data_IF_736514124929
#
_entry.id   IF_736514124929
#
_cell.length_a   1.000
_cell.length_b   1.000
_cell.length_c   1.000
_cell.angle_alpha   90.00
_cell.angle_beta   90.00
_cell.angle_gamma   90.00
#
_symmetry.space_group_name_H-M   'P 1'
#
loop_
_entity.id
_entity.type
_entity.pdbx_description
1 polymer ?
#
# COMPACT_ATOMS: atom_id res chain seq x y z
N UNK A 1 -7.19 -9.17 -8.50
CA UNK A 1 -7.21 -7.94 -7.11
C UNK A 1 -7.94 -8.49 -6.16
N UNK A 2 -7.63 -7.77 -4.78
CA UNK A 2 -7.92 -8.57 -3.61
C UNK A 2 -8.53 -7.48 -2.72
N UNK A 3 -10.26 -7.42 -2.45
CA UNK A 3 -11.00 -6.55 -1.71
C UNK A 3 -11.61 -7.61 -0.84
N UNK A 4 -12.62 -6.78 0.04
CA UNK A 4 -13.32 -6.93 0.98
C UNK A 4 -14.64 -7.92 0.36
N UNK A 5 -15.30 -7.80 -0.47
CA UNK A 5 -16.14 -8.38 -1.34
C UNK A 5 -16.24 -9.52 -1.58
N UNK A 6 -15.19 -10.13 -1.66
CA UNK A 6 -14.93 -11.38 -2.58
C UNK A 6 -14.49 -12.77 -1.07
N UNK A 7 -14.42 -13.96 -1.35
CA UNK A 7 -13.85 -14.63 -0.84
C UNK A 7 -12.63 -14.55 -0.40
N UNK A 8 -12.28 -14.53 0.89
CA UNK A 8 -10.58 -15.03 1.25
C UNK A 8 -9.62 -15.68 0.68
N UNK A 9 -10.32 -17.22 0.44
CA UNK A 9 -9.48 -18.62 0.39
C UNK A 9 -9.82 -18.43 -0.88
N UNK A 10 -10.35 -18.09 -2.08
CA UNK A 10 -10.10 -17.61 -3.29
C UNK A 10 -9.08 -17.06 -3.66
N UNK A 11 -9.11 -15.63 -2.98
CA UNK A 11 -8.20 -14.82 -3.50
C UNK A 11 -6.88 -15.16 -3.01
N UNK A 12 -6.49 -15.80 -1.67
CA UNK A 12 -5.14 -16.66 -1.38
C UNK A 12 -4.69 -17.57 -2.59
N UNK A 13 -5.63 -18.33 -2.94
CA UNK A 13 -5.31 -19.19 -3.60
C UNK A 13 -4.88 -18.40 -5.18
N UNK A 14 -5.35 -17.67 -5.37
CA UNK A 14 -5.00 -16.67 -7.10
C UNK A 14 -3.51 -16.22 -6.35
N UNK A 15 -3.43 -15.64 -5.33
CA UNK A 15 -1.70 -15.23 -5.05
C UNK A 15 -0.92 -16.11 -4.82
N UNK A 16 -1.59 -17.89 -4.76
CA UNK A 16 -0.67 -18.83 -4.03
C UNK A 16 0.64 -19.19 -5.37
N UNK A 17 0.23 -19.02 -6.68
CA UNK A 17 0.89 -19.16 -8.02
C UNK A 17 2.10 -18.23 -8.50
N UNK A 18 1.96 -17.01 -7.19
CA UNK A 18 2.80 -15.80 -8.02
C UNK A 18 2.11 -14.76 -8.25
N UNK A 19 2.14 -13.79 -7.64
CA UNK A 19 1.44 -12.31 -8.76
C UNK A 19 2.53 -10.91 -8.55
N UNK A 20 2.66 -10.91 -9.97
CA UNK A 20 3.58 -9.70 -10.29
C UNK A 20 2.70 -8.64 -9.54
N UNK A 21 1.67 -8.13 -9.91
CA UNK A 21 0.87 -6.88 -9.72
C UNK A 21 -0.18 -7.16 -8.69
N UNK A 22 -0.48 -7.25 -7.42
CA UNK A 22 -1.29 -6.58 -6.27
C UNK A 22 -1.79 -5.45 -6.31
N UNK A 23 -3.56 -5.41 -6.78
CA UNK A 23 -4.34 -4.50 -6.32
C UNK A 23 -4.63 -4.26 -5.03
N UNK A 24 -5.03 -3.66 -4.37
CA UNK A 24 -5.54 -3.89 -3.01
C UNK A 24 -6.10 -2.98 -2.02
N UNK A 25 -7.46 -3.01 -1.02
CA UNK A 25 -7.50 -2.36 -0.06
C UNK A 25 -6.60 -2.56 0.79
N UNK A 26 -6.38 -1.59 1.72
CA UNK A 26 -5.42 -1.54 2.83
C UNK A 26 -5.71 -2.60 3.66
N UNK A 27 -6.90 -2.93 4.10
CA UNK A 27 -7.52 -3.66 4.78
C UNK A 27 -7.90 -5.15 4.73
N UNK A 28 -7.82 -5.64 3.17
CA UNK A 28 -7.76 -6.77 2.68
C UNK A 28 -6.43 -7.13 2.54
N UNK A 29 -5.48 -6.17 2.10
CA UNK A 29 -3.39 -6.09 2.16
C UNK A 29 -3.42 -6.60 3.80
N UNK A 30 -3.46 -5.83 4.62
CA UNK A 30 -2.71 -6.64 6.39
C UNK A 30 -3.90 -7.55 6.61
N UNK A 31 -4.67 -8.21 6.34
CA UNK A 31 -5.41 -9.43 6.75
C UNK A 31 -4.56 -10.07 5.80
N UNK A 32 -4.70 -10.96 4.32
CA UNK A 32 -3.55 -11.22 3.89
C UNK A 32 -2.22 -11.53 4.38
N UNK A 33 -2.04 -10.28 4.38
CA UNK A 33 -0.16 -10.11 5.18
C UNK A 33 -0.04 -10.46 6.16
N UNK A 34 -0.48 -10.59 7.23
CA UNK A 34 -0.44 -11.30 8.73
C UNK A 34 -0.68 -12.59 8.34
N UNK A 35 -1.79 -13.04 7.63
CA UNK A 35 -1.66 -14.32 7.51
C UNK A 35 -0.88 -14.53 6.57
N UNK A 36 0.37 -14.31 6.33
CA UNK A 36 2.16 -14.89 5.69
C UNK A 36 1.20 -15.29 4.24
N UNK A 37 -0.16 -14.97 3.69
CA UNK A 37 -0.25 -14.90 2.12
C UNK A 37 0.54 -14.71 1.22
N UNK A 38 1.03 -13.18 1.30
CA UNK A 38 1.73 -12.04 0.82
C UNK A 38 3.24 -12.21 0.92
N UNK A 39 4.12 -12.37 0.11
CA UNK A 39 4.90 -12.51 -0.09
C UNK A 39 5.87 -10.92 -0.83
N UNK A 40 6.43 -10.14 0.14
CA UNK A 40 6.83 -8.37 -0.38
C UNK A 40 8.10 -8.59 -0.42
N UNK A 41 8.81 -9.78 0.01
CA UNK A 41 10.53 -9.48 0.32
C UNK A 41 11.03 -9.08 -1.20
N UNK A 42 10.62 -9.11 -2.21
CA UNK A 42 10.80 -9.14 -3.71
C UNK A 42 10.60 -7.46 -4.42
N UNK A 43 9.26 -7.09 -3.21
CA UNK A 43 8.78 -6.03 -3.63
C UNK A 43 9.55 -4.90 -4.30
N UNK A 44 9.52 -4.35 -5.60
CA UNK A 44 9.80 -3.32 -6.28
C UNK A 44 9.56 -2.02 -5.66
N UNK A 45 8.29 -1.89 -5.76
CA UNK A 45 7.26 -0.68 -5.95
C UNK A 45 5.99 -1.06 -5.28
N UNK A 46 5.69 0.45 -3.92
CA UNK A 46 4.78 0.26 -3.02
C UNK A 46 3.67 1.49 -3.81
N UNK A 47 2.60 1.19 -4.66
CA UNK A 47 1.81 2.37 -5.10
C UNK A 47 0.96 2.76 -4.29
N UNK A 48 0.69 3.98 -4.23
CA UNK A 48 -0.91 4.74 -3.07
C UNK A 48 -1.35 5.27 -3.85
N UNK A 49 -2.60 5.01 -4.60
CA UNK A 49 -3.60 5.61 -5.22
C UNK A 49 -4.73 6.45 -4.63
N UNK A 50 -5.23 7.80 -5.01
CA UNK A 50 -6.42 8.12 -4.61
C UNK A 50 -5.86 8.26 -2.17
N UNK A 51 -4.47 9.20 -2.49
CA UNK A 51 -4.22 8.56 -1.21
C UNK A 51 -4.48 9.57 0.26
N UNK A 52 -5.31 11.02 -0.21
CA UNK A 52 -6.52 11.87 0.41
C UNK A 52 -7.50 10.97 1.04
N UNK A 53 -8.02 9.90 0.72
CA UNK A 53 -9.05 9.33 0.91
C UNK A 53 -8.76 8.26 2.38
N UNK A 54 -7.64 7.95 2.14
CA UNK A 54 -6.61 7.01 3.11
C UNK A 54 -6.20 7.87 4.70
N UNK A 55 -6.60 8.92 4.41
CA UNK A 55 -6.40 9.73 5.26
C UNK A 55 -7.62 10.03 6.16
N UNK A 56 -8.85 9.33 6.48
CA UNK A 56 -9.84 9.37 6.72
C UNK A 56 -10.11 8.02 7.88
N UNK A 57 -10.20 8.09 8.80
CA UNK A 57 -10.75 6.68 9.54
C UNK A 57 -9.36 5.82 9.99
N UNK A 58 -9.58 4.16 10.23
CA UNK A 58 -7.99 3.38 10.48
C UNK A 58 -7.54 3.17 9.14
N UNK A 59 -7.62 3.39 7.91
CA UNK A 59 -7.06 3.64 6.51
C UNK A 59 -5.25 3.78 7.26
N UNK A 60 -5.15 5.09 7.35
CA UNK A 60 -4.40 5.89 7.68
C UNK A 60 -3.28 4.66 8.11
N UNK A 61 -3.54 4.36 9.43
CA UNK A 61 -2.77 3.66 10.54
C UNK A 61 -2.32 2.11 9.82
N UNK A 62 -3.31 1.97 9.26
CA UNK A 62 -3.42 0.25 8.53
C UNK A 62 -1.66 0.82 7.40
N UNK A 63 -1.88 1.45 6.44
CA UNK A 63 -0.85 1.53 5.12
C UNK A 63 0.76 2.79 5.74
N UNK A 64 0.24 3.11 6.98
CA UNK A 64 1.61 3.73 7.64
C UNK A 64 2.99 2.55 8.41
N UNK A 65 1.88 2.14 8.70
CA UNK A 65 2.80 1.06 9.46
C UNK A 65 3.26 -0.44 8.14
N UNK A 66 2.56 -0.36 6.94
CA UNK A 66 3.30 -0.90 5.56
C UNK A 66 5.18 -0.96 5.84
N UNK A 67 5.34 0.11 5.34
CA UNK A 67 6.93 0.39 5.21
C UNK A 67 7.57 -0.24 5.99
N UNK A 68 7.04 -0.50 7.43
CA UNK A 68 8.42 -0.95 8.56
C UNK A 68 8.62 -2.29 8.21
N UNK A 69 7.48 -3.28 7.26
CA UNK A 69 7.60 -4.55 7.12
C UNK A 69 8.31 -4.75 5.60
N UNK A 70 8.57 -3.72 4.77
CA UNK A 70 8.78 -3.97 3.68
C UNK A 70 10.10 -3.60 3.80
N UNK A 71 11.15 -4.25 2.49
CA UNK A 71 12.55 -4.10 2.21
C UNK A 71 12.12 -2.73 1.55
N UNK A 72 13.27 -2.10 0.91
CA UNK A 72 13.65 -1.00 0.31
C UNK A 72 13.34 -1.60 -1.34
N UNK A 73 11.73 -0.40 -1.35
CA UNK A 73 11.41 -0.30 -2.50
C UNK A 73 11.02 1.24 -2.76
N UNK A 74 10.04 1.36 -4.18
CA UNK A 74 10.07 2.78 -4.23
C UNK A 74 8.56 2.77 -4.40
N UNK A 75 8.44 4.00 -3.12
CA UNK A 75 7.27 4.73 -3.42
C UNK A 75 6.93 5.43 -4.34
N UNK A 76 5.65 5.68 -4.87
CA UNK A 76 4.58 6.23 -5.41
C UNK A 76 3.27 6.67 -4.64
N UNK A 77 3.20 8.22 -4.54
CA UNK A 77 1.66 8.28 -3.83
C UNK A 77 1.49 9.23 -4.72
N UNK A 78 -0.21 8.92 -5.18
CA UNK A 78 -0.95 9.65 -6.20
C UNK A 78 -1.83 10.52 -5.39
N UNK A 79 -2.53 11.48 -5.50
CA UNK A 79 -3.65 12.38 -4.56
C UNK A 79 -3.77 13.52 -5.53
N UNK A 80 -5.01 14.03 -5.38
CA UNK A 80 -5.99 15.35 -5.99
C UNK A 80 -5.13 16.53 -4.66
N UNK A 81 -5.46 16.13 -3.91
CA UNK A 81 -4.95 17.46 -2.86
C UNK A 81 -3.68 17.37 -2.03
N UNK A 82 -3.21 18.04 -1.52
CA UNK A 82 -2.22 18.23 -0.47
C UNK A 82 -2.32 18.98 0.71
N UNK A 83 -2.14 17.93 1.74
CA UNK A 83 -1.89 18.57 3.04
C UNK A 83 -0.48 17.98 3.51
N UNK A 84 -0.42 18.25 5.37
CA UNK A 84 0.68 18.12 6.34
C UNK A 84 0.83 16.98 6.41
N UNK A 85 -0.19 15.91 6.57
CA UNK A 85 0.08 14.87 6.20
C UNK A 85 0.61 13.77 5.48
N UNK A 86 0.77 13.90 4.29
CA UNK A 86 2.29 13.90 3.27
C UNK A 86 3.33 14.00 3.46
N UNK A 87 3.87 15.28 4.16
CA UNK A 87 4.96 15.77 4.51
C UNK A 87 5.29 14.21 5.93
N UNK A 88 4.06 13.80 6.66
CA UNK A 88 4.93 12.52 7.31
C UNK A 88 5.39 11.58 6.88
N UNK A 89 4.92 11.07 6.06
CA UNK A 89 4.91 10.04 4.32
C UNK A 89 6.10 10.11 4.49
N UNK A 90 6.66 11.25 3.64
CA UNK A 90 7.87 11.87 3.01
C UNK A 90 8.79 11.54 4.23
N UNK A 91 8.64 12.18 5.39
CA UNK A 91 9.67 11.96 6.58
C UNK A 91 9.94 10.51 6.84
N UNK A 92 8.64 9.62 7.19
CA UNK A 92 8.38 8.36 7.65
C UNK A 92 9.35 7.51 7.09
N UNK A 93 8.40 7.27 5.33
CA UNK A 93 9.12 6.58 4.78
C UNK A 93 9.88 6.30 2.93
N UNK A 94 9.97 8.06 3.04
CA UNK A 94 9.90 8.00 1.02
C UNK A 94 10.94 8.22 1.46
N UNK A 95 12.10 7.61 0.90
CA UNK A 95 13.59 8.16 0.63
C UNK A 95 13.93 9.03 -0.42
N UNK A 96 14.50 10.01 -0.35
CA UNK A 96 14.78 11.60 -1.10
C UNK A 96 13.42 11.58 -1.80
N UNK A 97 11.98 12.00 -1.33
CA UNK A 97 10.87 11.92 -2.17
C UNK A 97 10.84 13.38 -3.14
N UNK A 98 10.49 13.06 -4.66
CA UNK A 98 10.39 14.02 -5.43
C UNK A 98 8.86 14.63 -5.39
N UNK A 99 8.38 15.74 -5.22
CA UNK A 99 7.03 16.16 -5.70
C UNK A 99 7.01 16.77 -7.14
N UNK A 100 6.02 15.82 -7.39
CA UNK A 100 5.68 16.40 -9.50
C UNK A 100 4.35 16.59 -9.01
N UNK A 101 4.15 18.12 -9.60
CA UNK A 101 2.75 18.93 -9.70
C UNK A 101 2.51 18.44 -11.33
N UNK A 102 0.73 18.08 -11.57
CA UNK A 102 0.30 18.21 -12.56
C UNK A 102 0.26 20.11 -13.62
N UNK A 103 0.25 19.39 -14.73
CA UNK A 103 0.50 20.92 -15.44
C UNK A 103 -1.01 21.14 -15.57
#
# INVERSE_FOLDING_TARGET
CVYEEHNIDAQRDDIYNGIDILITTPKRFNKLFFMNNVNVRKLQMFVVDDAEFLFRGSHLADVSRLPESLERCQYLVFSTTYDKRFNRWQERFMFHPQMVKGS
#
